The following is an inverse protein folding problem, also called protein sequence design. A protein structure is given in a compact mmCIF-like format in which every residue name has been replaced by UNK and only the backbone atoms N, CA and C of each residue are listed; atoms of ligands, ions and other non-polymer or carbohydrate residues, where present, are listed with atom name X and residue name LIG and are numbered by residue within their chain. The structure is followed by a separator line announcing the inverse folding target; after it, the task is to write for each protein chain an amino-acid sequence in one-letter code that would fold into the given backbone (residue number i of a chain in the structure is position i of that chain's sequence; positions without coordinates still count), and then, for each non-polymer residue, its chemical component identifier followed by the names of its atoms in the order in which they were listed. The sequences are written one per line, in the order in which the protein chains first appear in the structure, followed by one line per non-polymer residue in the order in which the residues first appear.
data_IF_640906151913
#
_entry.id   IF_640906151913
#
_cell.length_a   1.000
_cell.length_b   1.000
_cell.length_c   1.000
_cell.angle_alpha   90.00
_cell.angle_beta   90.00
_cell.angle_gamma   90.00
#
_symmetry.space_group_name_H-M   'P 1'
#
loop_
_entity.id
_entity.type
_entity.pdbx_description
1 polymer ?
#
# COMPACT_ATOMS: atom_id res chain seq x y z
N UNK A 1 -17.06 -13.24 4.23
CA UNK A 1 -17.37 -12.93 5.77
C UNK A 1 -16.98 -12.90 6.78
N UNK A 2 -16.50 -13.95 7.19
CA UNK A 2 -15.49 -14.09 8.72
C UNK A 2 -14.22 -13.20 8.86
N UNK A 3 -13.42 -13.17 8.06
CA UNK A 3 -12.27 -11.63 8.36
C UNK A 3 -13.29 -10.95 8.37
N UNK A 4 -13.76 -10.47 7.33
CA UNK A 4 -14.49 -8.51 7.79
C UNK A 4 -14.91 -8.40 9.34
N UNK A 5 -15.56 -9.71 9.51
CA UNK A 5 -16.68 -9.61 11.24
C UNK A 5 -15.92 -9.92 12.09
N UNK A 6 -14.32 -10.37 12.21
CA UNK A 6 -13.96 -11.03 13.28
C UNK A 6 -12.24 -10.25 13.54
N UNK A 7 -12.18 -10.03 12.00
CA UNK A 7 -10.71 -9.94 11.81
C UNK A 7 -9.92 -8.66 11.45
N UNK A 8 -10.78 -7.72 10.38
CA UNK A 8 -10.21 -6.84 9.63
C UNK A 8 -10.40 -5.75 10.55
N UNK A 9 -11.22 -5.65 11.36
CA UNK A 9 -11.78 -4.40 12.52
C UNK A 9 -11.49 -4.26 13.77
N UNK A 10 -10.36 -5.51 14.10
CA UNK A 10 -10.48 -5.86 15.61
C UNK A 10 -8.73 -5.50 16.12
N UNK A 11 -8.74 -4.29 17.22
CA UNK A 11 -7.34 -4.40 17.69
C UNK A 11 -6.53 -5.67 18.34
N UNK A 12 -6.97 -6.80 18.11
CA UNK A 12 -6.24 -7.60 18.99
C UNK A 12 -5.85 -7.38 20.46
N UNK A 13 -6.56 -6.23 20.88
CA UNK A 13 -6.24 -6.53 22.45
C UNK A 13 -6.67 -7.32 23.25
N UNK A 14 -7.86 -7.61 23.01
CA UNK A 14 -8.38 -9.25 23.60
C UNK A 14 -8.66 -10.50 22.62
N UNK A 15 -7.90 -11.32 22.30
CA UNK A 15 -8.02 -12.17 20.94
C UNK A 15 -9.91 -12.97 21.63
N UNK A 16 -9.70 -13.26 22.69
CA UNK A 16 -11.30 -14.02 23.11
C UNK A 16 -12.21 -13.41 22.34
N UNK A 17 -12.24 -12.47 22.22
CA UNK A 17 -13.11 -11.36 21.20
C UNK A 17 -12.96 -12.31 19.47
N UNK A 18 -12.07 -12.82 19.10
CA UNK A 18 -12.05 -13.68 17.83
C UNK A 18 -12.33 -14.54 18.16
N UNK A 19 -12.20 -15.32 19.47
CA UNK A 19 -12.81 -17.09 19.89
C UNK A 19 -13.95 -17.13 19.63
N UNK A 20 -15.24 -17.20 18.53
CA UNK A 20 -16.74 -17.26 18.62
C UNK A 20 -16.37 -18.37 18.38
N UNK A 21 -18.08 -18.97 18.93
CA UNK A 21 -18.62 -20.32 18.39
C UNK A 21 -18.72 -20.66 17.10
N UNK A 22 -18.76 -19.62 16.32
CA UNK A 22 -18.58 -19.50 14.70
C UNK A 22 -17.35 -20.12 13.96
N UNK A 23 -16.48 -18.98 15.13
CA UNK A 23 -14.87 -19.30 14.45
C UNK A 23 -14.65 -20.41 14.58
N UNK A 24 -14.85 -21.21 16.01
CA UNK A 24 -14.41 -21.96 16.36
C UNK A 24 -14.74 -23.23 15.75
N UNK A 25 -16.30 -22.98 15.11
CA UNK A 25 -16.50 -24.08 14.59
C UNK A 25 -16.21 -24.12 12.73
N UNK A 26 -15.74 -23.46 12.50
CA UNK A 26 -14.42 -23.55 11.39
C UNK A 26 -13.15 -23.11 11.51
N UNK A 27 -12.85 -23.87 12.84
CA UNK A 27 -11.26 -23.59 13.10
C UNK A 27 -10.20 -24.35 11.93
N UNK A 28 -10.77 -25.27 11.84
CA UNK A 28 -10.08 -26.68 11.06
C UNK A 28 -9.47 -25.91 9.63
N UNK A 29 -10.80 -25.22 8.81
CA UNK A 29 -10.52 -24.66 7.64
C UNK A 29 -9.71 -23.51 7.81
N UNK A 30 -9.94 -22.76 8.98
CA UNK A 30 -9.52 -21.41 9.09
C UNK A 30 -7.98 -21.71 9.46
N UNK A 31 -7.26 -22.82 10.29
CA UNK A 31 -6.20 -23.09 10.12
C UNK A 31 -5.43 -23.40 9.08
N UNK A 32 -6.12 -24.28 8.42
CA UNK A 32 -5.68 -24.34 7.21
C UNK A 32 -5.44 -23.08 5.82
N UNK A 33 -6.30 -22.19 6.10
CA UNK A 33 -6.53 -21.22 4.99
C UNK A 33 -5.01 -20.06 5.39
N UNK A 34 -4.71 -20.52 6.93
CA UNK A 34 -3.53 -19.36 7.32
C UNK A 34 -2.62 -20.25 7.04
N UNK A 35 -2.05 -21.53 7.18
CA UNK A 35 -0.88 -22.15 7.10
C UNK A 35 -0.74 -22.51 5.16
N UNK A 36 -1.67 -22.74 4.45
CA UNK A 36 -1.83 -22.96 3.21
C UNK A 36 -1.35 -21.78 2.30
N UNK A 37 -0.17 -22.32 1.71
CA UNK A 37 0.08 -20.73 0.14
C UNK A 37 -1.38 -20.90 -0.67
N UNK A 38 -1.48 -19.82 -0.82
CA UNK A 38 -2.42 -19.05 -2.21
C UNK A 38 -1.58 -19.85 -2.92
N UNK A 39 -1.25 -19.84 -3.63
CA UNK A 39 -1.09 -20.78 -4.90
C UNK A 39 -1.15 -21.84 -5.05
N UNK A 40 -1.20 -22.80 -3.85
CA UNK A 40 -1.61 -24.42 -3.80
C UNK A 40 -3.07 -24.19 -3.39
N UNK A 41 -3.69 -23.26 -2.78
CA UNK A 41 -5.48 -23.41 -2.74
C UNK A 41 -5.61 -23.02 -4.25
N UNK A 42 -4.96 -22.39 -5.00
CA UNK A 42 -5.65 -21.97 -6.41
C UNK A 42 -5.19 -22.84 -7.39
N UNK A 43 -3.81 -23.94 -7.17
CA UNK A 43 -3.81 -24.83 -8.16
C UNK A 43 -4.24 -25.98 -7.75
N UNK A 44 -5.05 -26.54 -6.67
CA UNK A 44 -5.98 -27.37 -6.50
C UNK A 44 -7.51 -27.07 -6.92
N UNK A 45 -7.72 -25.96 -7.46
CA UNK A 45 -9.24 -25.20 -7.57
C UNK A 45 -9.14 -25.14 -9.09
N UNK A 46 -8.31 -24.98 -9.89
CA UNK A 46 -8.06 -24.49 -11.59
C UNK A 46 -6.79 -25.62 -12.11
N UNK A 47 -6.66 -25.51 -13.10
CA UNK A 47 -6.05 -26.42 -14.54
C UNK A 47 -5.30 -25.38 -15.00
N UNK A 48 -5.81 -24.56 -15.65
CA UNK A 48 -5.09 -23.50 -16.47
C UNK A 48 -4.24 -22.51 -16.03
N UNK A 49 -3.47 -23.15 -16.50
CA UNK A 49 -2.12 -22.11 -15.35
C UNK A 49 -2.54 -20.39 -15.78
N UNK A 50 -3.42 -20.16 -16.81
CA UNK A 50 -3.45 -18.87 -17.10
C UNK A 50 -4.65 -18.47 -15.67
N UNK A 51 -5.51 -18.99 -15.62
CA UNK A 51 -6.27 -18.88 -14.37
C UNK A 51 -6.23 -18.93 -13.17
N UNK A 52 -4.51 -19.84 -12.80
CA UNK A 52 -4.25 -19.36 -11.61
C UNK A 52 -3.18 -18.19 -11.25
N UNK A 53 -2.49 -17.98 -12.55
CA UNK A 53 -1.94 -16.13 -12.58
C UNK A 53 -3.60 -15.13 -12.41
N UNK A 54 -4.84 -15.22 -12.89
CA UNK A 54 -5.73 -14.23 -12.72
C UNK A 54 -6.00 -14.41 -11.23
N UNK A 55 -5.87 -15.82 -10.58
CA UNK A 55 -6.56 -16.06 -9.25
C UNK A 55 -5.88 -15.70 -8.24
N UNK A 56 -4.09 -15.64 -8.82
CA UNK A 56 -3.19 -15.70 -7.60
C UNK A 56 -2.76 -13.79 -7.69
N UNK A 57 -2.69 -13.42 -8.52
CA UNK A 57 -2.01 -11.94 -9.00
C UNK A 57 -2.61 -10.76 -8.10
N UNK A 58 -3.79 -11.02 -7.13
CA UNK A 58 -4.40 -10.61 -6.18
C UNK A 58 -3.20 -10.09 -4.84
N UNK A 59 -2.21 -11.53 -4.94
CA UNK A 59 -1.36 -10.90 -3.51
C UNK A 59 -0.06 -10.04 -3.86
N UNK A 60 -0.06 -9.20 -4.75
CA UNK A 60 1.07 -8.22 -5.53
C UNK A 60 0.30 -7.84 -4.78
N UNK A 61 -1.06 -7.01 -4.56
CA UNK A 61 -1.10 -5.71 -3.98
C UNK A 61 -1.27 -6.30 -2.16
N UNK A 62 -0.60 -7.09 -1.57
CA UNK A 62 -0.75 -7.16 -0.67
C UNK A 62 0.57 -7.35 0.12
N UNK A 63 1.66 -6.91 -0.83
CA UNK A 63 2.97 -6.88 -1.17
C UNK A 63 3.77 -7.81 -1.08
N UNK A 64 3.19 -8.93 -1.84
CA UNK A 64 3.37 -10.45 -1.22
C UNK A 64 3.87 -11.07 -2.66
N UNK A 65 4.58 -12.56 -2.20
CA UNK A 65 3.70 -13.36 -3.77
C UNK A 65 2.75 -14.40 -3.26
N UNK A 66 2.09 -15.13 -4.41
CA UNK A 66 1.33 -16.07 -4.36
C UNK A 66 1.88 -17.36 -3.38
N UNK A 67 2.95 -17.80 -3.47
CA UNK A 67 3.67 -18.56 -2.61
C UNK A 67 3.98 -18.21 -1.30
N UNK A 68 3.98 -16.94 -0.68
CA UNK A 68 4.58 -16.60 0.66
C UNK A 68 3.12 -16.61 1.17
N UNK A 69 2.36 -15.86 0.81
CA UNK A 69 0.98 -15.29 0.94
C UNK A 69 -0.21 -16.49 1.71
N UNK A 70 -0.46 -16.45 2.87
CA UNK A 70 -1.53 -17.37 3.18
C UNK A 70 -2.83 -17.46 2.51
N UNK A 71 -3.59 -18.72 1.96
CA UNK A 71 -4.26 -18.62 1.38
C UNK A 71 -5.75 -18.35 1.68
N UNK A 72 -5.79 -17.75 3.02
CA UNK A 72 -6.92 -17.02 3.34
C UNK A 72 -6.80 -15.24 2.56
N UNK A 73 -6.15 -15.00 1.86
CA UNK A 73 -6.09 -13.84 1.36
C UNK A 73 -6.67 -14.12 -0.23
N UNK A 74 -7.17 -15.47 -0.40
CA UNK A 74 -8.07 -15.84 -1.81
C UNK A 74 -9.21 -14.64 -1.69
N UNK A 75 -9.81 -14.32 -0.52
CA UNK A 75 -10.80 -13.07 -0.01
C UNK A 75 -10.26 -11.95 -1.43
N UNK A 76 -9.58 -11.61 -1.68
CA UNK A 76 -8.94 -10.39 -2.66
C UNK A 76 -9.25 -10.67 -4.07
N UNK A 77 -9.49 -11.94 -3.94
CA UNK A 77 -9.61 -12.44 -6.04
C UNK A 77 -11.15 -12.63 -5.72
N UNK A 78 -11.82 -12.90 -4.56
CA UNK A 78 -13.73 -12.97 -4.51
C UNK A 78 -14.08 -12.03 -4.50
N UNK A 79 -13.39 -10.52 -3.82
CA UNK A 79 -14.10 -9.21 -3.86
C UNK A 79 -13.80 -8.29 -5.22
N UNK A 80 -12.66 -8.57 -6.16
CA UNK A 80 -12.35 -8.18 -7.65
C UNK A 80 -13.47 -9.28 -8.06
N UNK A 81 -13.64 -10.31 -8.23
CA UNK A 81 -14.19 -10.87 -9.15
C UNK A 81 -15.93 -10.52 -9.13
N UNK A 82 -16.65 -10.28 -7.91
CA UNK A 82 -17.68 -10.59 -7.31
C UNK A 82 -18.04 -8.63 -7.22
N UNK A 83 -17.46 -8.46 -7.15
CA UNK A 83 -17.65 -6.75 -6.04
C UNK A 83 -17.26 -5.95 -7.68
N UNK A 84 -16.12 -5.99 -7.97
CA UNK A 84 -15.46 -5.52 -8.65
C UNK A 84 -14.60 -3.88 -8.73
N UNK A 85 -14.19 -3.88 -9.13
CA UNK A 85 -13.31 -2.54 -8.95
C UNK A 85 -13.53 -1.34 -9.27
N UNK A 86 -14.04 -0.02 -8.15
CA UNK A 86 -14.76 1.15 -8.27
C UNK A 86 -13.69 2.10 -8.73
N UNK A 87 -13.65 3.17 -10.12
CA UNK A 87 -12.71 4.09 -10.28
C UNK A 87 -13.47 5.21 -9.54
N UNK A 88 -12.60 5.94 -9.01
CA UNK A 88 -13.46 7.28 -8.58
C UNK A 88 -13.22 8.53 -9.51
N UNK A 89 -14.32 9.31 -10.13
CA UNK A 89 -13.98 9.95 -11.66
C UNK A 89 -13.20 11.51 -10.79
N UNK A 90 -12.32 11.82 -11.54
CA UNK A 90 -11.33 12.67 -11.26
C UNK A 90 -9.85 12.05 -10.61
N UNK A 91 -9.87 10.36 -10.49
CA UNK A 91 -8.76 9.76 -9.83
C UNK A 91 -8.40 9.47 -8.33
N UNK A 92 -7.47 9.00 -7.92
CA UNK A 92 -7.54 9.05 -6.40
C UNK A 92 -7.41 10.45 -5.79
N UNK A 93 -6.33 11.14 -6.45
CA UNK A 93 -6.56 12.44 -5.63
C UNK A 93 -7.87 12.89 -5.02
N UNK A 94 -8.85 12.72 -5.93
CA UNK A 94 -10.64 13.29 -5.44
C UNK A 94 -10.49 12.82 -4.05
N UNK A 95 -10.10 11.12 -3.74
CA UNK A 95 -10.60 10.52 -2.77
C UNK A 95 -10.01 11.59 -1.39
N UNK A 96 -8.79 11.53 -1.70
CA UNK A 96 -7.58 12.17 -0.94
C UNK A 96 -8.27 13.40 -0.45
N UNK A 97 -8.76 14.69 -1.13
CA UNK A 97 -9.43 15.98 -1.07
C UNK A 97 -10.39 15.51 -0.18
N UNK A 98 -11.49 14.80 -0.88
CA UNK A 98 -12.63 14.45 0.05
C UNK A 98 -12.50 14.41 1.70
N UNK A 99 -11.45 13.05 1.88
CA UNK A 99 -11.09 12.83 3.18
C UNK A 99 -10.40 13.89 3.76
N UNK A 100 -9.78 15.24 3.54
CA UNK A 100 -9.10 16.22 3.81
C UNK A 100 -10.43 17.15 3.96
N UNK A 101 -11.01 17.16 3.16
CA UNK A 101 -12.29 18.54 3.43
C UNK A 101 -12.92 18.11 4.49
N UNK A 102 -13.58 16.64 4.50
CA UNK A 102 -14.39 15.97 6.05
C UNK A 102 -13.23 16.46 7.06
N UNK A 103 -11.99 16.85 7.18
CA UNK A 103 -11.12 16.65 8.41
C UNK A 103 -11.51 18.04 8.60
N UNK A 104 -10.74 18.74 7.17
CA UNK A 104 -11.13 20.47 7.94
C UNK A 104 -12.37 20.79 8.13
N UNK A 105 -13.79 20.56 7.88
CA UNK A 105 -15.04 20.33 8.21
C UNK A 105 -15.29 20.04 9.56
N UNK A 106 -14.39 19.35 10.17
CA UNK A 106 -14.56 18.63 11.64
C UNK A 106 -13.48 19.27 12.23
N UNK A 107 -12.59 20.49 11.84
CA UNK A 107 -12.07 21.51 12.76
C UNK A 107 -10.75 20.76 12.65
N UNK A 108 -10.35 19.88 11.62
CA UNK A 108 -8.51 19.54 11.91
C UNK A 108 -7.78 20.72 11.16
N UNK A 109 -6.86 20.97 11.62
CA UNK A 109 -5.51 21.75 10.98
C UNK A 109 -4.91 20.57 10.57
N UNK A 110 -4.15 21.40 8.74
CA UNK A 110 -3.90 20.04 8.12
C UNK A 110 -2.80 21.01 7.65
N UNK A 111 -1.66 20.88 8.26
CA UNK A 111 -0.55 21.70 8.08
C UNK A 111 0.62 20.91 6.95
N UNK A 112 0.90 21.40 5.56
CA UNK A 112 1.95 20.76 4.60
C UNK A 112 3.39 21.30 4.90
N UNK A 113 4.06 20.90 4.31
CA UNK A 113 5.32 21.51 4.37
C UNK A 113 5.97 21.93 5.61
N UNK A 114 5.48 20.67 6.53
CA UNK A 114 5.89 20.70 8.14
C UNK A 114 6.50 19.22 8.16
N UNK A 115 7.79 18.67 8.14
CA UNK A 115 8.32 17.81 8.33
C UNK A 115 8.77 17.38 9.91
N UNK A 116 7.90 16.40 10.09
CA UNK A 116 8.04 16.15 11.80
C UNK A 116 9.47 15.67 12.01
N UNK A 117 10.55 15.62 12.89
CA UNK A 117 11.60 15.28 12.91
C UNK A 117 11.81 14.55 14.20
N UNK A 118 10.84 14.81 15.03
CA UNK A 118 11.12 14.13 16.68
C UNK A 118 9.50 13.51 17.19
N UNK A 119 9.40 12.58 18.31
CA UNK A 119 8.32 12.64 18.68
C UNK A 119 8.95 13.08 20.23
N UNK A 120 8.22 14.11 21.20
CA UNK A 120 8.86 14.63 22.23
C UNK A 120 8.14 13.53 23.27
N UNK A 121 8.92 13.30 24.16
CA UNK A 121 8.58 12.12 25.47
C UNK A 121 9.38 12.86 26.67
N UNK A 122 8.37 12.74 27.92
CA UNK A 122 8.63 12.72 29.29
C UNK A 122 8.03 12.20 29.81
N UNK A 123 9.18 11.53 30.81
CA UNK A 123 8.83 10.27 31.77
C UNK A 123 8.37 9.27 30.91
N UNK A 124 8.41 8.36 29.76
CA UNK A 124 7.64 7.94 29.03
C UNK A 124 6.07 8.08 28.42
N UNK A 125 6.03 9.19 28.54
CA UNK A 125 4.66 9.81 28.03
C UNK A 125 5.24 10.55 26.78
N UNK A 126 4.52 10.12 25.67
CA UNK A 126 4.63 11.29 24.56
C UNK A 126 3.93 12.69 24.86
N UNK A 127 4.42 14.04 24.72
CA UNK A 127 3.90 15.07 25.13
C UNK A 127 3.63 16.15 23.70
N UNK A 128 3.95 15.68 22.96
CA UNK A 128 4.04 16.04 21.31
C UNK A 128 5.37 15.59 20.13
N UNK A 129 5.32 16.85 19.71
CA UNK A 129 6.39 16.87 18.34
C UNK A 129 7.35 17.82 17.78
N UNK A 130 8.34 17.91 17.84
CA UNK A 130 9.36 18.72 16.79
C UNK A 130 9.07 18.55 15.39
N UNK A 131 8.97 19.82 14.67
CA UNK A 131 9.25 19.61 13.47
C UNK A 131 9.72 20.79 12.69
N UNK A 132 9.89 20.98 10.98
CA UNK A 132 10.46 21.70 10.84
C UNK A 132 9.63 22.52 9.19
N UNK A 133 9.42 23.77 9.62
CA UNK A 133 8.69 24.41 8.53
C UNK A 133 9.30 24.14 6.94
N UNK A 134 8.82 25.16 5.94
CA UNK A 134 9.35 24.93 4.68
C UNK A 134 10.66 26.15 4.64
N UNK A 135 10.62 26.96 5.90
CA UNK A 135 11.69 27.86 6.23
C UNK A 135 12.81 27.13 6.71
N UNK A 136 12.95 26.26 6.55
CA UNK A 136 13.69 25.30 7.97
C UNK A 136 13.68 26.14 8.98
N UNK A 137 12.97 26.50 9.57
CA UNK A 137 12.23 26.53 11.22
C UNK A 137 11.70 25.28 11.63
N UNK A 138 12.77 25.09 13.00
CA UNK A 138 12.32 24.36 13.84
C UNK A 138 11.28 24.66 14.78
N UNK A 139 10.24 23.94 14.92
CA UNK A 139 8.85 24.30 15.73
C UNK A 139 9.16 23.12 16.93
N UNK A 140 8.17 23.19 17.89
CA UNK A 140 7.60 22.03 18.53
C UNK A 140 6.00 22.06 19.07
N UNK A 141 5.04 21.55 18.97
CA UNK A 141 3.82 21.45 18.76
C UNK A 141 3.30 20.32 20.33
N UNK A 142 2.91 20.83 21.16
CA UNK A 142 2.35 20.03 22.43
C UNK A 142 1.12 19.19 22.25
N UNK A 143 1.00 18.31 22.37
CA UNK A 143 -0.26 17.17 22.37
C UNK A 143 -0.66 16.13 23.49
N UNK A 144 -1.43 15.93 24.23
CA UNK A 144 -1.89 14.86 25.11
C UNK A 144 -1.61 13.46 24.37
N UNK A 145 -1.84 13.72 23.01
CA UNK A 145 -1.86 12.18 22.14
C UNK A 145 -0.85 12.60 20.95
N UNK A 146 -0.49 11.41 20.54
CA UNK A 146 0.76 11.49 19.11
C UNK A 146 -0.10 10.13 18.18
N UNK A 147 -0.33 10.51 17.00
CA UNK A 147 -0.30 8.95 16.56
C UNK A 147 0.58 9.20 14.85
N UNK A 148 1.35 8.37 14.71
CA UNK A 148 2.40 8.43 13.84
C UNK A 148 1.34 7.60 12.17
N UNK A 149 1.40 8.35 11.29
CA UNK A 149 1.24 7.57 10.07
C UNK A 149 1.60 7.30 9.20
N UNK A 150 3.43 7.73 9.47
CA UNK A 150 4.13 7.60 8.95
C UNK A 150 4.75 6.22 8.52
N UNK A 151 5.71 5.94 7.89
CA UNK A 151 6.19 4.68 7.88
C UNK A 151 6.85 4.44 9.49
N UNK A 152 6.58 3.19 9.77
CA UNK A 152 6.41 2.71 11.36
C UNK A 152 8.35 2.27 11.16
N UNK A 153 9.00 2.00 10.48
CA UNK A 153 10.13 2.01 10.88
C UNK A 153 11.08 3.34 10.91
N UNK A 154 10.57 3.84 10.60
CA UNK A 154 11.11 5.72 10.44
C UNK A 154 10.47 6.13 11.29
N UNK A 155 9.15 6.20 11.82
CA UNK A 155 8.58 6.74 13.29
C UNK A 155 9.81 6.00 14.38
N UNK A 156 9.95 4.73 14.69
CA UNK A 156 10.20 4.53 15.80
C UNK A 156 12.00 3.98 15.62
N UNK A 157 12.44 3.88 14.37
CA UNK A 157 13.87 4.12 14.31
C UNK A 157 14.97 5.55 13.95
N UNK A 158 13.93 6.47 14.24
CA UNK A 158 14.65 7.71 13.85
C UNK A 158 13.79 8.80 14.70
N UNK A 159 12.86 8.79 14.63
CA UNK A 159 11.83 9.87 15.70
C UNK A 159 11.61 9.53 17.24
N UNK A 160 12.41 8.36 17.65
CA UNK A 160 12.63 7.43 19.25
C UNK A 160 14.01 7.64 19.60
N UNK A 161 13.63 7.85 20.41
CA UNK A 161 15.23 7.18 21.62
C UNK A 161 15.34 5.78 21.18
N UNK A 162 16.40 5.24 21.30
CA UNK A 162 16.29 3.83 21.50
C UNK A 162 15.62 2.73 22.32
N UNK A 163 16.07 3.33 23.59
CA UNK A 163 14.92 3.00 25.23
C UNK A 163 13.44 3.40 24.91
N UNK A 164 12.85 3.64 24.42
CA UNK A 164 11.55 4.12 23.51
C UNK A 164 11.08 3.11 22.28
N UNK A 165 11.66 2.61 21.42
CA UNK A 165 11.53 2.13 20.19
C UNK A 165 10.81 0.45 21.03
N UNK A 166 9.22 0.68 20.25
CA UNK A 166 8.64 -0.68 20.50
C UNK A 166 8.95 -2.24 19.23
N UNK A 167 9.65 -0.99 18.67
CA UNK A 167 9.70 -2.18 16.78
C UNK A 167 11.58 -1.71 16.37
N UNK A 168 12.42 -1.95 17.81
CA UNK A 168 14.17 -1.69 17.46
C UNK A 168 14.36 -2.22 15.52
N UNK A 169 15.49 -1.84 15.74
CA UNK A 169 16.57 -2.47 14.43
C UNK A 169 16.59 -4.06 14.05
N UNK A 170 16.45 -4.62 15.44
CA UNK A 170 16.72 -5.94 15.50
C UNK A 170 15.22 -6.99 14.95
N UNK A 171 14.26 -5.97 15.22
CA UNK A 171 12.62 -6.11 14.97
C UNK A 171 12.52 -6.42 13.34
N UNK A 172 13.26 -5.20 12.57
CA UNK A 172 12.97 -4.87 10.99
C UNK A 172 14.40 -5.90 10.81
N UNK A 173 15.06 -6.30 10.85
CA UNK A 173 16.38 -7.14 10.16
C UNK A 173 15.41 -8.74 10.67
N UNK A 174 14.69 -9.17 11.03
CA UNK A 174 14.14 -10.65 11.04
C UNK A 174 12.34 -10.44 9.94
N UNK A 175 12.09 -8.93 9.55
CA UNK A 175 11.03 -8.91 9.02
C UNK A 175 11.20 -8.79 7.15
N UNK A 176 10.41 -9.39 6.43
CA UNK A 176 10.26 -9.52 4.83
C UNK A 176 9.79 -8.09 4.23
N UNK A 177 10.44 -7.40 3.93
CA UNK A 177 10.05 -6.43 2.97
C UNK A 177 8.56 -6.73 1.87
N UNK A 178 8.11 -6.67 1.76
CA UNK A 178 7.52 -6.05 0.65
C UNK A 178 7.97 -5.80 -0.65
N UNK A 179 7.54 -5.73 -1.83
CA UNK A 179 8.36 -5.71 -3.16
C UNK A 179 8.07 -3.99 -3.39
N UNK A 180 9.26 -3.21 -3.73
CA UNK A 180 9.05 -1.94 -4.29
C UNK A 180 8.22 -1.76 -5.33
N UNK A 181 8.42 -1.12 -6.66
CA UNK A 181 7.83 -0.80 -7.52
C UNK A 181 9.19 0.08 -8.73
N UNK A 182 8.68 0.53 -9.91
CA UNK A 182 9.21 0.92 -10.70
C UNK A 182 7.80 1.43 -11.42
N UNK A 183 7.32 2.91 -11.19
CA UNK A 183 6.30 2.95 -11.54
C UNK A 183 6.14 4.34 -13.01
N UNK A 184 6.16 4.49 -13.76
CA UNK A 184 5.50 5.31 -14.87
C UNK A 184 4.13 5.49 -15.24
N UNK A 185 4.59 7.20 -15.16
CA UNK A 185 3.76 8.04 -15.21
C UNK A 185 3.39 8.51 -16.95
N UNK A 186 3.28 7.79 -17.54
CA UNK A 186 2.66 8.59 -18.89
C UNK A 186 1.69 9.31 -19.55
N UNK A 187 2.48 10.54 -20.52
CA UNK A 187 1.14 10.85 -21.35
C UNK A 187 1.37 10.49 -23.13
N UNK A 188 0.25 9.76 -23.46
CA UNK A 188 0.94 9.13 -24.69
C UNK A 188 -0.23 9.74 -25.95
N UNK A 189 0.47 10.35 -26.66
CA UNK A 189 -0.22 11.01 -27.93
C UNK A 189 -1.45 10.28 -28.73
N UNK A 190 -2.49 10.23 -28.94
CA UNK A 190 -3.62 9.46 -29.77
C UNK A 190 -4.06 8.12 -29.00
N UNK A 191 -5.45 7.78 -29.31
CA UNK A 191 -5.93 6.76 -28.79
C UNK A 191 -5.35 5.23 -28.74
N UNK A 192 -5.54 4.32 -27.83
CA UNK A 192 -5.10 3.16 -27.63
C UNK A 192 -5.58 2.07 -26.83
N UNK A 193 -6.40 1.94 -28.10
CA UNK A 193 -7.54 0.56 -27.97
C UNK A 193 -6.88 -0.83 -27.59
N UNK A 194 -5.75 -0.98 -27.39
CA UNK A 194 -5.22 -2.12 -27.30
C UNK A 194 -5.09 -2.45 -25.73
N UNK A 195 -5.66 -1.30 -24.71
CA UNK A 195 -5.38 -1.31 -23.42
C UNK A 195 -6.21 -0.87 -22.78
N UNK A 196 -7.05 -1.97 -22.05
CA UNK A 196 -8.80 -1.56 -21.30
C UNK A 196 -7.71 -0.53 -19.90
N UNK A 197 -9.01 -0.43 -19.19
CA UNK A 197 -8.67 0.58 -18.43
C UNK A 197 -7.77 -0.15 -17.33
N UNK A 198 -7.72 -1.09 -16.75
CA UNK A 198 -6.93 -2.23 -16.16
C UNK A 198 -6.30 -3.43 -17.17
N UNK A 199 -5.20 -3.72 -17.36
CA UNK A 199 -4.68 -4.28 -17.91
C UNK A 199 -3.28 -5.09 -17.10
N UNK A 200 -3.82 -6.24 -17.18
CA UNK A 200 -2.33 -7.11 -16.71
C UNK A 200 -1.55 -8.04 -17.38
N UNK A 201 -0.24 -7.14 -17.72
CA UNK A 201 0.23 -8.50 -18.60
C UNK A 201 1.35 -9.37 -17.61
N UNK A 202 1.08 -10.76 -18.03
CA UNK A 202 1.78 -11.45 -16.91
C UNK A 202 3.08 -12.23 -18.36
N UNK A 203 4.39 -12.32 -17.27
CA UNK A 203 5.35 -13.71 -18.04
C UNK A 203 5.21 -14.64 -17.77
N UNK A 204 5.73 -15.51 -18.79
CA UNK A 204 5.56 -16.44 -19.37
C UNK A 204 6.10 -17.82 -17.50
N UNK A 205 7.01 -17.43 -17.37
CA UNK A 205 7.27 -18.41 -15.97
C UNK A 205 6.86 -17.44 -15.00
N UNK A 206 6.09 -17.47 -14.09
CA UNK A 206 5.40 -16.04 -13.49
C UNK A 206 5.96 -16.83 -11.53
N UNK A 207 6.37 -17.99 -11.43
CA UNK A 207 7.18 -18.34 -10.55
C UNK A 207 8.86 -17.88 -10.25
N UNK A 208 9.61 -18.16 -11.45
CA UNK A 208 10.57 -16.90 -11.69
C UNK A 208 10.78 -16.03 -11.11
N UNK A 209 9.70 -15.19 -11.90
CA UNK A 209 9.31 -13.56 -11.31
C UNK A 209 9.47 -13.04 -9.79
N UNK A 210 8.70 -13.94 -9.49
CA UNK A 210 8.90 -13.50 -7.53
C UNK A 210 9.63 -14.11 -7.16
N UNK A 211 10.04 -15.06 -7.51
CA UNK A 211 11.94 -15.69 -7.23
C UNK A 211 12.66 -14.36 -7.31
N UNK A 212 12.63 -13.98 -8.56
CA UNK A 212 13.54 -12.71 -8.76
C UNK A 212 13.32 -11.66 -7.91
N UNK A 213 11.95 -11.47 -7.07
CA UNK A 213 11.79 -10.13 -6.30
C UNK A 213 11.95 -10.59 -4.96
N UNK A 214 11.74 -11.73 -4.57
CA UNK A 214 11.80 -12.02 -2.89
C UNK A 214 12.89 -12.85 -2.62
N UNK A 215 13.48 -13.56 -3.85
CA UNK A 215 14.54 -14.41 -3.55
C UNK A 215 15.72 -14.24 -2.57
N UNK A 216 16.58 -14.95 -2.59
CA UNK A 216 17.84 -14.57 -1.29
C UNK A 216 18.70 -13.44 -2.19
N UNK A 217 18.90 -13.28 -3.74
CA UNK A 217 19.58 -12.54 -4.62
C UNK A 217 18.61 -11.86 -5.49
N UNK A 218 18.18 -10.77 -4.56
CA UNK A 218 16.87 -10.17 -5.11
C UNK A 218 17.58 -9.61 -6.49
N UNK A 219 16.66 -9.81 -7.71
CA UNK A 219 16.51 -9.04 -9.05
C UNK A 219 15.83 -8.48 -9.37
N UNK A 220 15.78 -7.56 -10.11
CA UNK A 220 14.29 -7.01 -11.35
C UNK A 220 14.30 -7.89 -12.42
N UNK A 221 13.03 -8.44 -12.47
CA UNK A 221 12.72 -9.34 -13.38
C UNK A 221 12.33 -8.83 -14.57
N UNK A 222 13.06 -9.38 -15.66
CA UNK A 222 13.21 -9.19 -17.28
C UNK A 222 13.29 -10.74 -18.14
N UNK A 223 11.51 -10.57 -18.87
CA UNK A 223 10.49 -9.78 -18.96
C UNK A 223 10.13 -9.80 -17.64
N UNK A 224 9.35 -8.63 -17.00
CA UNK A 224 8.86 -8.58 -15.56
C UNK A 224 6.80 -8.70 -16.21
N UNK A 225 6.27 -9.04 -15.47
CA UNK A 225 4.74 -9.18 -15.42
C UNK A 225 4.76 -7.50 -14.88
N UNK A 226 3.42 -7.06 -15.46
CA UNK A 226 3.09 -5.56 -15.04
C UNK A 226 1.85 -5.33 -14.65
N UNK A 227 1.05 -4.16 -14.37
CA UNK A 227 -0.26 -3.64 -14.43
C UNK A 227 -0.04 -2.39 -14.91
N UNK A 228 -1.21 -1.63 -16.40
CA UNK A 228 -1.21 -0.72 -16.56
C UNK A 228 -2.65 -0.97 -16.20
N UNK A 229 -2.62 0.94 -16.02
CA UNK A 229 -3.84 1.60 -15.73
C UNK A 229 -4.47 2.68 -16.95
N UNK A 230 -5.38 2.92 -17.57
CA UNK A 230 -5.63 3.98 -18.68
C UNK A 230 -7.09 4.80 -17.97
N UNK A 231 -7.20 5.19 -16.78
CA UNK A 231 -8.12 6.35 -16.57
C UNK A 231 -8.55 7.01 -17.68
N UNK A 232 -7.99 7.59 -18.43
CA UNK A 232 -8.47 8.75 -20.22
C UNK A 232 -9.65 7.31 -20.32
N UNK A 233 -9.36 6.19 -20.40
CA UNK A 233 -10.28 5.11 -20.98
C UNK A 233 -11.66 5.27 -20.85
N UNK A 234 -12.06 5.90 -19.55
CA UNK A 234 -13.37 6.12 -18.41
C UNK A 234 -13.44 7.37 -18.13
N UNK A 235 -12.54 7.65 -18.19
CA UNK A 235 -12.26 9.21 -17.79
C UNK A 235 -11.80 10.54 -18.24
N UNK A 236 -12.77 11.11 -19.33
CA UNK A 236 -12.44 12.11 -19.89
C UNK A 236 -11.50 13.37 -19.48
N UNK A 237 -11.75 13.25 -18.53
CA UNK A 237 -11.15 14.32 -17.68
C UNK A 237 -9.98 14.51 -17.41
N UNK A 238 -9.24 13.57 -17.22
CA UNK A 238 -7.46 13.02 -16.71
C UNK A 238 -6.73 12.90 -17.88
N UNK A 239 -7.04 13.13 -18.71
CA UNK A 239 -5.94 13.84 -20.18
C UNK A 239 -6.47 14.47 -21.21
N UNK A 240 -5.85 15.54 -21.74
CA UNK A 240 -6.03 16.26 -22.63
C UNK A 240 -6.62 15.82 -23.77
N UNK A 241 -7.41 16.24 -24.44
CA UNK A 241 -7.81 16.07 -26.34
C UNK A 241 -6.80 15.04 -27.12
N UNK A 242 -7.02 14.21 -27.47
CA UNK A 242 -6.18 13.94 -28.16
C UNK A 242 -5.13 13.04 -27.51
N UNK A 243 -5.20 12.72 -26.27
CA UNK A 243 -3.74 12.17 -25.58
C UNK A 243 -4.06 11.34 -24.36
N UNK A 244 -3.89 9.95 -23.87
CA UNK A 244 -4.16 9.06 -23.11
C UNK A 244 -3.02 8.91 -21.80
N UNK A 245 -3.76 8.86 -20.56
CA UNK A 245 -3.03 9.38 -19.29
C UNK A 245 -2.74 7.53 -19.18
N UNK A 246 -1.59 7.05 -19.15
CA UNK A 246 -1.16 6.15 -18.71
C UNK A 246 -0.19 5.55 -17.34
N UNK A 247 -1.15 5.09 -16.85
CA UNK A 247 0.40 4.76 -15.06
C UNK A 247 0.49 2.94 -15.46
N UNK A 248 1.89 3.13 -15.33
CA UNK A 248 2.45 1.36 -15.39
C UNK A 248 3.05 1.06 -14.08
N UNK A 249 2.76 0.35 -13.71
CA UNK A 249 3.40 -0.62 -12.20
C UNK A 249 3.90 -1.93 -12.38
N UNK A 250 5.53 -1.77 -12.20
CA UNK A 250 6.47 -2.91 -12.51
C UNK A 250 6.51 -3.07 -11.22
N UNK A 251 6.24 -4.62 -10.03
CA UNK A 251 7.07 -5.11 -8.98
C UNK A 251 8.44 -4.94 -8.88
N UNK A 252 9.07 -4.99 -8.38
CA UNK A 252 10.83 -5.37 -8.33
C UNK A 252 11.52 -5.30 -6.94
N UNK A 253 12.27 -5.30 -6.45
CA UNK A 253 12.84 -5.51 -5.49
C UNK A 253 13.07 -4.55 -4.23
N UNK A 254 12.98 -4.67 -3.06
CA UNK A 254 12.91 -3.37 -2.13
C UNK A 254 14.58 -3.73 -1.94
N UNK A 255 14.83 -2.62 -2.89
CA UNK A 255 16.10 -1.91 -3.14
C UNK A 255 16.65 -0.42 -3.55
N UNK A 256 16.72 0.32 -1.99
CA UNK A 256 16.80 1.98 -2.90
C UNK A 256 18.16 2.07 -3.66
N UNK A 257 19.25 1.15 -3.83
CA UNK A 257 20.14 1.19 -4.81
C UNK A 257 19.87 1.42 -5.78
N UNK A 258 18.68 0.46 -6.05
CA UNK A 258 18.27 0.38 -7.78
C UNK A 258 18.39 1.79 -8.66
N UNK A 259 17.76 2.66 -7.40
CA UNK A 259 17.85 4.57 -8.01
C UNK A 259 16.60 4.82 -7.53
N UNK A 260 16.32 6.01 -8.11
CA UNK A 260 15.76 7.31 -8.41
C UNK A 260 15.01 7.19 -9.55
N UNK A 261 14.04 7.46 -9.87
CA UNK A 261 13.22 8.31 -10.91
C UNK A 261 12.90 9.65 -10.88
N UNK A 262 12.69 10.05 -12.14
CA UNK A 262 12.35 11.78 -12.24
C UNK A 262 11.33 11.88 -13.69
N UNK A 263 10.97 13.37 -13.80
CA UNK A 263 10.84 13.66 -14.98
C UNK A 263 11.65 13.69 -16.24
N UNK A 264 10.50 13.42 -17.39
CA UNK A 264 11.46 13.35 -18.29
C UNK A 264 12.82 12.84 -18.94
N UNK A 265 12.76 11.66 -18.18
CA UNK A 265 14.19 10.79 -17.98
C UNK A 265 15.41 11.54 -17.52
N UNK A 266 15.35 12.42 -16.27
CA UNK A 266 16.62 12.49 -15.61
C UNK A 266 16.62 12.10 -14.75
N UNK A 267 16.29 11.03 -14.27
CA UNK A 267 16.22 10.13 -12.87
C UNK A 267 17.75 9.44 -13.42
N UNK A 268 17.83 8.63 -12.32
CA UNK A 268 19.06 7.44 -12.35
C UNK A 268 18.95 6.69 -13.63
N UNK A 269 20.22 6.43 -14.48
CA UNK A 269 20.28 6.45 -15.73
C UNK A 269 19.81 4.41 -15.54
N UNK A 270 19.51 3.90 -14.26
CA UNK A 270 19.06 2.52 -14.35
C UNK A 270 17.75 2.17 -14.61
N UNK A 271 16.98 3.25 -13.69
CA UNK A 271 15.37 2.88 -13.71
C UNK A 271 15.15 3.50 -14.59
N UNK A 272 15.77 4.85 -15.60
CA UNK A 272 15.36 5.06 -16.96
C UNK A 272 15.32 4.11 -18.18
N UNK A 273 16.52 3.25 -18.19
CA UNK A 273 16.92 2.35 -19.04
C UNK A 273 15.61 1.33 -18.48
N UNK A 274 15.02 0.85 -17.50
CA UNK A 274 14.32 0.02 -16.93
C UNK A 274 12.74 0.39 -17.32
N UNK A 275 12.59 1.41 -17.81
CA UNK A 275 11.02 2.13 -18.13
C UNK A 275 11.20 2.02 -19.18
N UNK A 276 12.58 2.31 -20.26
CA UNK A 276 12.60 2.24 -21.66
C UNK A 276 12.08 0.54 -22.09
N UNK A 277 12.55 -0.33 -21.43
CA UNK A 277 12.21 -1.51 -21.61
C UNK A 277 11.18 -2.41 -21.27
N UNK A 278 10.57 -1.69 -20.40
CA UNK A 278 9.07 -1.73 -19.77
C UNK A 278 8.55 -1.13 -21.23
N UNK A 279 8.23 0.20 -21.41
CA UNK A 279 8.15 0.94 -22.99
C UNK A 279 7.71 -0.56 -23.85
N UNK A 280 9.02 -0.84 -24.03
CA UNK A 280 9.55 -1.82 -24.95
C UNK A 280 8.45 -2.96 -25.08
N UNK A 281 8.71 -3.96 -24.10
CA UNK A 281 8.07 -4.79 -23.43
C UNK A 281 6.44 -4.39 -23.66
N UNK A 282 5.40 -3.79 -23.10
CA UNK A 282 4.14 -3.18 -22.87
C UNK A 282 4.21 -3.27 -24.64
N UNK A 283 4.90 -2.30 -25.71
CA UNK A 283 4.67 -2.47 -27.27
C UNK A 283 4.37 -3.92 -27.98
N UNK A 284 5.32 -4.48 -27.51
CA UNK A 284 5.56 -5.78 -28.34
C UNK A 284 4.68 -6.87 -27.72
N UNK A 285 3.98 -6.53 -26.44
CA UNK A 285 2.97 -7.64 -25.92
C UNK A 285 2.07 -7.24 -26.59
N UNK A 286 1.60 -5.93 -26.43
CA UNK A 286 0.27 -5.72 -26.86
C UNK A 286 -0.03 -5.36 -28.28
N UNK A 287 1.20 -5.30 -29.16
CA UNK A 287 0.98 -4.70 -30.54
C UNK A 287 0.87 -3.51 -30.64
N UNK A 288 1.20 -2.72 -30.28
CA UNK A 288 1.61 -1.40 -29.99
C UNK A 288 2.67 -0.77 -30.98
N UNK A 289 3.14 -0.55 -32.05
CA UNK A 289 4.29 -0.62 -32.26
C UNK A 289 4.97 0.93 -32.27
N UNK A 290 4.35 1.75 -32.35
CA UNK A 290 4.91 2.85 -31.72
C UNK A 290 4.90 3.39 -30.40
N UNK A 291 4.68 3.07 -29.42
CA UNK A 291 4.01 3.37 -28.41
C UNK A 291 5.51 4.30 -28.04
N UNK A 292 6.58 4.10 -27.70
CA UNK A 292 7.96 4.62 -27.50
C UNK A 292 7.83 6.00 -27.90
N UNK A 293 7.72 6.23 -29.21
CA UNK A 293 7.12 7.73 -29.97
C UNK A 293 6.21 8.38 -29.46
N UNK A 294 5.30 7.93 -29.34
CA UNK A 294 4.23 8.63 -28.93
C UNK A 294 3.92 9.14 -27.33
N UNK A 295 4.93 8.50 -26.54
CA UNK A 295 5.03 9.26 -25.26
C UNK A 295 5.15 10.44 -25.11
N UNK A 296 4.41 11.85 -24.55
CA UNK A 296 5.58 13.22 -24.66
C UNK A 296 5.52 13.26 -23.50
N UNK A 297 4.83 13.22 -22.30
CA UNK A 297 5.07 13.03 -20.81
C UNK A 297 5.86 11.62 -20.41
N UNK A 298 6.44 11.83 -19.57
CA UNK A 298 7.24 10.75 -18.75
C UNK A 298 7.48 11.32 -17.32
N UNK A 299 6.92 10.62 -16.15
CA UNK A 299 7.75 10.43 -15.09
C UNK A 299 7.97 9.08 -14.73
N UNK A 300 8.87 8.84 -13.67
CA UNK A 300 9.65 7.72 -13.51
C UNK A 300 9.31 7.80 -11.90
N UNK A 301 9.24 6.35 -11.12
CA UNK A 301 9.73 6.53 -9.65
C UNK A 301 10.16 4.87 -9.48
N UNK A 302 11.19 5.10 -8.65
CA UNK A 302 11.94 3.93 -8.30
C UNK A 302 12.06 3.53 -6.72
N UNK A 303 12.59 2.64 -6.16
CA UNK A 303 12.98 2.39 -4.92
C UNK A 303 12.85 3.72 -4.20
N UNK A 304 14.51 4.11 -4.62
CA UNK A 304 14.90 5.65 -3.47
C UNK A 304 13.90 6.26 -3.53
N UNK A 305 12.89 6.93 -4.94
CA UNK A 305 11.98 8.06 -4.76
C UNK A 305 11.29 7.20 -3.23
N UNK A 306 10.90 6.26 -3.28
CA UNK A 306 9.90 5.86 -1.78
C UNK A 306 10.34 5.77 -0.74
N UNK A 307 12.30 5.59 -0.57
CA UNK A 307 12.40 5.75 0.50
C UNK A 307 13.15 7.30 0.80
N UNK A 308 13.66 8.05 -0.39
CA UNK A 308 13.50 9.57 0.31
C UNK A 308 12.48 10.32 0.50
N UNK A 309 11.21 10.17 -0.75
CA UNK A 309 10.44 11.31 -0.17
C UNK A 309 9.20 10.93 1.17
N UNK A 310 9.35 9.01 0.97
CA UNK A 310 7.67 8.79 2.17
C UNK A 310 8.88 8.08 3.35
N UNK A 311 9.90 8.05 3.24
CA UNK A 311 11.04 7.42 4.54
C UNK A 311 10.57 6.14 4.40
N UNK A 312 10.03 5.03 3.71
CA UNK A 312 9.90 4.00 3.10
C UNK A 312 10.93 3.20 3.30
N UNK A 313 10.60 1.99 4.20
CA UNK A 313 11.16 1.19 5.01
C UNK A 313 11.60 0.27 3.81
N UNK A 314 13.66 0.81 3.29
CA UNK A 314 13.86 -0.37 2.28
C UNK A 314 13.53 -0.18 0.93
N UNK A 315 12.95 1.35 0.70
CA UNK A 315 12.61 1.74 -0.28
C UNK A 315 10.85 0.76 -0.85
N UNK A 316 10.17 0.13 0.03
CA UNK A 316 9.30 -0.41 -0.23
C UNK A 316 7.98 0.28 -0.60
N UNK A 317 7.44 -0.41 -2.18
CA UNK A 317 6.05 0.42 -2.18
C UNK A 317 5.16 0.32 -1.12
N UNK A 318 4.75 -0.60 -0.28
CA UNK A 318 3.40 -1.44 0.68
C UNK A 318 4.33 -1.45 1.76
N UNK A 319 5.22 -1.52 2.03
CA UNK A 319 5.34 -1.63 3.50
C UNK A 319 5.68 -3.36 3.94
N UNK A 320 5.53 -3.78 4.77
CA UNK A 320 5.96 -5.31 5.51
C UNK A 320 5.39 -5.78 4.46
N UNK A 321 5.43 -7.49 4.17
CA UNK A 321 5.01 -8.58 3.42
C UNK A 321 4.17 -9.08 4.01
N UNK A 322 2.98 -9.28 3.67
CA UNK A 322 1.90 -10.48 3.94
C UNK A 322 2.01 -11.64 4.00
N UNK A 323 3.57 -12.23 4.84
CA UNK A 323 3.69 -13.74 4.98
C UNK A 323 2.65 -13.89 6.54
N UNK A 324 2.82 -15.18 6.76
CA UNK A 324 2.44 -15.64 8.02
C UNK A 324 2.76 -15.20 9.18
N UNK A 325 3.58 -14.90 9.30
CA UNK A 325 4.48 -14.35 10.47
C UNK A 325 4.69 -12.53 10.58
N UNK A 326 3.37 -12.11 9.50
CA UNK A 326 3.66 -10.67 9.25
C UNK A 326 2.30 -10.09 8.92
N UNK A 327 1.15 -11.24 9.08
CA UNK A 327 -0.33 -10.42 9.26
C UNK A 327 -1.21 -11.09 10.18
N UNK A 328 -2.39 -10.07 10.43
CA UNK A 328 -3.35 -10.62 10.98
C UNK A 328 -2.47 -10.01 12.69
N UNK A 329 -2.65 -10.79 13.75
CA UNK A 329 -2.12 -10.62 15.10
C UNK A 329 -0.51 -10.66 14.88
N UNK A 330 -0.34 -11.10 14.23
CA UNK A 330 1.44 -10.81 14.51
C UNK A 330 2.13 -10.11 13.18
N UNK A 331 1.02 -9.01 12.61
CA UNK A 331 1.65 -7.84 12.34
C UNK A 331 1.91 -6.53 13.46
N UNK A 332 2.46 -5.33 13.23
CA UNK A 332 2.66 -4.32 13.99
C UNK A 332 1.85 -3.80 14.91
N UNK A 333 1.21 -3.66 16.03
CA UNK A 333 -0.27 -2.93 16.73
C UNK A 333 0.07 -1.73 16.37
N UNK A 334 -1.12 -0.87 16.92
CA UNK A 334 -1.57 0.29 16.93
C UNK A 334 -1.10 1.07 17.99
N UNK A 335 -0.28 0.85 19.18
CA UNK A 335 -0.01 1.47 20.11
C UNK A 335 1.46 1.14 20.24
N UNK A 336 2.24 2.28 20.94
CA UNK A 336 3.51 2.03 21.28
C UNK A 336 3.30 0.98 22.84
N UNK A 337 4.71 -0.30 22.95
CA UNK A 337 4.31 -0.89 24.20
C UNK A 337 5.40 0.15 25.03
N UNK A 338 6.44 0.92 24.71
CA UNK A 338 7.23 1.63 25.46
C UNK A 338 6.91 3.51 25.82
N UNK A 339 5.97 3.94 24.68
CA UNK A 339 5.79 5.24 24.94
C UNK A 339 4.21 5.70 25.19
N UNK A 340 3.57 5.76 26.30
CA UNK A 340 2.32 6.04 26.52
C UNK A 340 1.63 7.17 25.56
N UNK A 341 0.65 6.99 25.43
CA UNK A 341 0.50 8.52 24.39
C UNK A 341 0.52 8.20 23.18
N UNK A 342 1.22 7.26 22.68
CA UNK A 342 1.98 7.29 21.68
C UNK A 342 1.57 6.13 20.62
N UNK A 343 0.88 6.17 19.39
CA UNK A 343 -0.25 5.31 19.08
C UNK A 343 0.20 5.67 17.02
N UNK A 344 -0.25 4.20 16.35
CA UNK A 344 0.56 4.08 15.08
C UNK A 344 -0.89 3.91 13.95
N UNK A 345 -0.58 4.47 12.80
CA UNK A 345 -2.14 4.25 11.65
C UNK A 345 -0.92 3.90 10.52
N UNK A 346 -1.95 3.14 9.26
CA UNK A 346 -1.48 2.97 8.13
C UNK A 346 -1.33 1.62 7.96
N UNK A 347 -0.72 1.55 6.43
CA UNK A 347 -0.14 -0.06 6.30
C UNK A 347 0.64 -0.73 6.34
N UNK A 348 1.67 -0.22 7.44
CA UNK A 348 2.53 -0.90 7.85
C UNK A 348 2.36 -1.86 9.75
N UNK A 349 1.07 -1.42 9.71
CA UNK A 349 0.15 -2.01 10.85
C UNK A 349 -1.03 -2.52 10.58
N UNK A 350 -1.64 -3.24 11.57
CA UNK A 350 -3.11 -3.81 11.39
C UNK A 350 -4.01 -3.00 11.22
N UNK A 351 -4.76 -3.62 10.30
CA UNK A 351 -4.67 -4.77 9.55
C UNK A 351 -3.78 -4.80 8.54
N UNK A 352 -3.43 -4.18 7.76
CA UNK A 352 -2.46 -3.93 6.39
C UNK A 352 -2.39 -2.86 5.69
N UNK A 353 -1.86 -3.22 4.52
CA UNK A 353 -1.27 -2.81 3.36
C UNK A 353 -3.22 -2.21 2.53
N UNK A 354 -3.20 -1.18 2.27
CA UNK A 354 -4.20 -0.85 0.85
C UNK A 354 -4.75 0.21 1.09
N UNK A 355 -5.53 1.48 0.57
CA UNK A 355 -6.11 2.09 0.67
C UNK A 355 -7.45 2.16 2.26
N UNK A 356 -8.19 1.25 1.75
CA UNK A 356 -9.80 1.10 2.63
C UNK A 356 -8.88 0.23 3.94
N UNK A 357 -7.49 0.12 3.94
CA UNK A 357 -7.30 -1.49 4.82
C UNK A 357 -5.82 0.19 6.32
N UNK A 358 -5.65 1.50 5.34
CA UNK A 358 -5.31 2.34 6.18
C UNK A 358 -6.40 3.20 7.05
N UNK A 359 -7.54 3.14 6.02
CA UNK A 359 -8.98 3.69 6.82
C UNK A 359 -9.48 3.12 8.13
N UNK A 360 -9.33 1.81 7.85
CA UNK A 360 -9.90 0.57 8.84
C UNK A 360 -8.87 0.52 9.89
N UNK A 361 -7.40 0.83 9.85
CA UNK A 361 -6.46 1.26 10.70
C UNK A 361 -6.94 2.17 11.63
N UNK A 362 -7.43 3.21 10.62
CA UNK A 362 -7.93 4.49 12.01
C UNK A 362 -8.88 4.24 12.35
N UNK A 363 -9.99 3.35 12.01
CA UNK A 363 -11.05 2.68 12.66
C UNK A 363 -10.61 2.19 13.78
N UNK A 364 -9.68 1.22 14.02
CA UNK A 364 -9.48 0.35 14.69
C UNK A 364 -8.64 1.20 16.02
N UNK A 365 -7.91 2.62 15.76
CA UNK A 365 -7.31 3.29 16.80
C UNK A 365 -8.50 3.82 17.44
N UNK A 366 -9.39 4.57 16.43
CA UNK A 366 -10.29 5.43 17.25
C UNK A 366 -11.24 4.09 18.10
N UNK A 367 -11.67 2.77 17.88
CA UNK A 367 -12.10 1.94 18.61
C UNK A 367 -10.86 1.74 20.34
N UNK A 368 -10.14 1.45 20.16
CA UNK A 368 -8.66 1.70 21.33
C UNK A 368 -8.92 2.49 21.77
N UNK A 369 -8.83 4.16 21.09
CA UNK A 369 -9.14 5.21 22.16
C UNK A 369 -9.85 5.11 23.11
N UNK A 370 -11.63 4.62 22.49
CA UNK A 370 -12.66 4.62 23.41
C UNK A 370 -12.76 3.32 24.27
N UNK A 371 -12.23 1.99 24.60
CA UNK A 371 -11.91 1.14 24.63
C UNK A 371 -13.10 0.08 24.53
N UNK A 372 -13.36 0.39 23.33
CA UNK A 372 -14.13 -0.85 22.64
C UNK A 372 -13.47 -1.90 22.02
N UNK A 373 -13.44 -3.14 22.20
CA UNK A 373 -12.82 -4.29 22.37
C UNK A 373 -13.92 -5.48 20.92
N UNK A 374 -14.83 -4.72 20.37
CA UNK A 374 -15.69 -5.32 19.57
C UNK A 374 -15.02 -5.96 18.46
N UNK A 375 -15.43 -7.17 18.08
CA UNK A 375 -15.11 -7.23 16.57
C UNK A 375 -15.81 -6.35 15.64
N UNK A 376 -15.26 -6.54 14.45
CA UNK A 376 -16.47 -5.38 13.65
C UNK A 376 -16.52 -4.25 13.74
N UNK A 377 -17.02 -3.41 12.46
CA UNK A 377 -16.87 -1.82 12.45
C UNK A 377 -17.36 -1.57 13.20
N UNK A 378 -17.39 0.42 14.06
CA UNK A 378 -18.35 0.83 15.17
C UNK A 378 -19.29 0.86 14.61
N UNK A 379 -20.06 0.35 15.55
CA UNK A 379 -21.70 0.28 15.91
C UNK A 379 -22.20 1.72 15.41
N UNK A 380 -21.93 2.98 15.47
CA UNK A 380 -22.30 4.57 15.40
C UNK A 380 -22.55 4.58 14.05
N UNK A 381 -23.21 4.73 12.95
CA UNK A 381 -23.08 5.36 11.73
C UNK A 381 -22.22 7.05 12.07
N UNK A 382 -21.57 7.10 11.32
CA UNK A 382 -20.35 8.62 11.26
C UNK A 382 -21.65 9.30 10.92
N UNK A 383 -21.73 10.54 11.29
CA UNK A 383 -23.18 12.08 11.16
C UNK A 383 -22.79 12.35 9.34
N UNK A 384 -23.73 12.12 8.83
CA UNK A 384 -23.45 12.57 7.35
C UNK A 384 -22.71 13.73 7.34
N UNK A 385 -21.65 14.58 7.25
CA UNK A 385 -21.28 15.65 6.93
C UNK A 385 -21.93 15.98 5.56
N UNK A 386 -22.74 17.39 5.65
CA UNK A 386 -22.79 17.60 4.38
C UNK A 386 -21.94 17.29 2.87
N UNK A 387 -22.29 16.78 2.18
CA UNK A 387 -21.11 16.63 0.93
C UNK A 387 -20.45 17.51 0.68
N UNK A 388 -19.14 18.20 0.30
CA UNK A 388 -18.78 19.24 -0.22
C UNK A 388 -19.33 19.70 -1.36
N UNK A 389 -19.79 20.82 -2.11
CA UNK A 389 -19.23 21.05 -3.11
C UNK A 389 -17.78 20.96 -4.05
N UNK A 390 -18.11 19.75 -5.35
CA UNK A 390 -17.11 19.75 -6.13
C UNK A 390 -16.70 20.98 -6.27
N UNK A 391 -15.31 21.25 -6.25
CA UNK A 391 -14.52 22.32 -6.96
C UNK A 391 -14.49 22.37 -7.93
N UNK A 392 -14.76 23.43 -9.37
CA UNK A 392 -14.21 23.31 -10.35
C UNK A 392 -12.50 23.28 -10.25
N UNK A 393 -12.16 22.47 -11.06
CA UNK A 393 -10.71 22.34 -11.57
C UNK A 393 -10.13 23.78 -12.06
N UNK A 394 -8.76 23.69 -11.79
CA UNK A 394 -7.86 24.90 -12.08
C UNK A 394 -7.76 25.05 -13.42
#
# INVERSE_FOLDING_TARGET
ELAKKYFLYTSFADLRTSATKEVLAKAARFIRLLIEPLSKLVARTVKDDRLRKVLGYPAVFLGSSPYLTPSMYHLMSHLDLSDGVLYPMGGFTRVIESIADIARTAGVDIRTDSKVTRIVTVDGLATGVEYTDAAGTSHTLTADTVVSAADLHHTETTMLEPSEQTYPAEYWQKKVPGPSALLLYLGVKGELPELEHHTLLFMKDWQEGFEAIFGHEPTVPEPASLYICKPSGVDPNVAPEGYENVFVLVPIPADPSIGSGEIDGDGDPRIERLADKVIAQISDWTGIPDLAERVTVRRTVGPGNFADELNAWRGTALGPAHTLKQSAFFRAGNVSKKVKGLYYVGGSTIPGIGLPMCLISAEVLVKRLRGDTSAGPLAEPLTPVAAPQPRPWP
#
